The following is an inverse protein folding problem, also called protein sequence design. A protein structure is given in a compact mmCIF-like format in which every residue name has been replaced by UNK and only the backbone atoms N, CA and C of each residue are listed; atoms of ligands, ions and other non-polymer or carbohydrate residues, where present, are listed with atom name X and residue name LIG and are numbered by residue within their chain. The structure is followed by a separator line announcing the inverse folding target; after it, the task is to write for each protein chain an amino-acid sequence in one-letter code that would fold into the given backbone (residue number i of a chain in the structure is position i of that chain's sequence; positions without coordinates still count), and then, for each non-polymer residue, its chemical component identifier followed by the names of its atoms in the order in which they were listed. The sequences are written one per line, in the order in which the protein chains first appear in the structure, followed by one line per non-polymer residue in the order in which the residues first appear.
data_IF_030834380200
#
_entry.id   IF_030834380200
#
_cell.length_a   1.000
_cell.length_b   1.000
_cell.length_c   1.000
_cell.angle_alpha   90.00
_cell.angle_beta   90.00
_cell.angle_gamma   90.00
#
_symmetry.space_group_name_H-M   'P 1'
#
loop_
_entity.id
_entity.type
_entity.pdbx_description
1 polymer ?
#
# COMPACT_ATOMS: atom_id res chain seq x y z
N UNK A 1 29.38 36.82 -22.82
CA UNK A 1 28.49 35.67 -23.32
C UNK A 1 28.25 34.52 -22.21
N UNK A 2 27.06 34.32 -21.60
CA UNK A 2 27.29 33.13 -20.79
C UNK A 2 27.24 31.55 -21.72
N UNK A 3 28.18 30.95 -21.59
CA UNK A 3 28.27 29.57 -22.22
C UNK A 3 26.93 28.79 -21.59
N UNK A 4 26.26 28.57 -22.78
CA UNK A 4 25.47 27.27 -22.57
C UNK A 4 25.87 25.99 -22.20
N UNK A 5 25.47 25.83 -20.67
CA UNK A 5 25.51 24.30 -20.29
C UNK A 5 25.19 23.38 -20.87
N UNK A 6 25.24 22.35 -22.01
CA UNK A 6 23.70 21.89 -22.81
C UNK A 6 23.88 20.79 -21.35
N UNK A 7 23.68 20.49 -20.75
CA UNK A 7 23.29 19.40 -19.63
C UNK A 7 21.51 19.77 -18.66
N UNK A 8 21.23 20.90 -19.51
CA UNK A 8 19.92 20.78 -18.75
C UNK A 8 18.30 19.90 -18.71
N UNK A 9 18.42 18.99 -18.21
CA UNK A 9 17.18 18.42 -17.78
C UNK A 9 16.13 18.66 -17.58
N UNK A 10 14.41 18.74 -18.20
CA UNK A 10 13.34 19.13 -18.06
C UNK A 10 13.13 18.27 -16.82
N UNK A 11 13.65 17.08 -16.60
CA UNK A 11 12.87 16.47 -15.41
C UNK A 11 14.20 16.53 -14.21
N UNK A 12 14.10 17.08 -13.03
CA UNK A 12 15.05 16.87 -12.04
C UNK A 12 15.64 15.85 -11.85
N UNK A 13 16.89 15.59 -12.27
CA UNK A 13 17.71 14.47 -11.63
C UNK A 13 18.58 14.92 -9.91
N UNK A 14 17.18 14.64 -9.30
CA UNK A 14 17.46 14.20 -7.48
C UNK A 14 17.61 12.64 -6.82
N UNK A 15 18.10 13.36 -5.53
CA UNK A 15 18.32 11.85 -4.43
C UNK A 15 19.52 11.02 -5.76
N UNK A 16 18.73 9.57 -5.76
CA UNK A 16 19.22 8.30 -6.19
C UNK A 16 19.57 8.48 -7.29
N UNK A 17 18.89 9.33 -8.86
CA UNK A 17 18.92 9.85 -9.64
C UNK A 17 20.13 10.36 -10.30
N UNK A 18 20.63 11.18 -9.62
CA UNK A 18 21.75 11.98 -9.75
C UNK A 18 23.03 11.15 -10.04
N UNK A 19 22.88 9.70 -9.81
CA UNK A 19 24.28 8.74 -9.70
C UNK A 19 23.97 7.76 -11.02
N UNK A 20 22.25 8.04 -11.66
CA UNK A 20 22.45 7.24 -13.04
C UNK A 20 23.63 8.11 -14.06
N UNK A 21 23.63 6.80 -15.25
CA UNK A 21 24.49 7.58 -16.43
C UNK A 21 23.79 7.97 -17.62
N UNK A 22 24.54 8.39 -18.55
CA UNK A 22 23.49 9.32 -19.59
C UNK A 22 22.71 7.87 -19.81
N UNK A 23 23.79 7.29 -20.50
CA UNK A 23 22.75 5.02 -20.83
C UNK A 23 21.62 4.65 -20.50
N UNK A 24 22.05 5.37 -18.76
CA UNK A 24 20.42 4.58 -18.15
C UNK A 24 19.08 5.42 -18.22
N UNK A 25 19.09 6.50 -18.99
CA UNK A 25 17.91 6.90 -19.36
C UNK A 25 17.59 6.96 -20.62
N UNK A 26 18.87 7.18 -21.63
CA UNK A 26 18.75 7.53 -23.12
C UNK A 26 19.42 6.10 -23.89
N UNK A 27 18.41 5.56 -23.92
CA UNK A 27 18.97 4.25 -24.51
C UNK A 27 19.09 4.32 -26.18
N UNK A 28 19.41 3.52 -26.87
CA UNK A 28 20.22 2.97 -28.38
C UNK A 28 21.19 3.69 -28.36
N UNK A 29 21.94 3.59 -29.74
CA UNK A 29 23.18 3.67 -30.54
C UNK A 29 23.13 4.32 -32.07
N UNK A 30 22.80 5.90 -32.13
CA UNK A 30 22.99 6.54 -31.17
C UNK A 30 22.45 6.66 -29.64
N UNK A 31 22.69 7.26 -28.82
CA UNK A 31 21.35 7.25 -27.57
C UNK A 31 20.22 8.32 -28.19
N UNK A 32 19.55 8.02 -27.83
CA UNK A 32 17.74 8.55 -27.97
C UNK A 32 17.52 9.25 -26.90
N UNK A 33 17.43 10.51 -26.84
CA UNK A 33 17.12 11.62 -26.08
C UNK A 33 15.29 12.38 -25.92
N UNK A 34 14.77 11.94 -27.18
CA UNK A 34 13.44 11.93 -27.21
C UNK A 34 12.90 10.79 -26.32
N UNK A 35 11.54 11.38 -25.61
CA UNK A 35 10.77 10.39 -25.42
C UNK A 35 11.59 9.47 -24.26
N UNK A 36 12.78 10.55 -23.21
CA UNK A 36 12.36 9.61 -22.28
C UNK A 36 11.87 9.62 -21.57
N UNK A 37 11.44 8.82 -19.96
CA UNK A 37 9.91 8.84 -19.55
C UNK A 37 10.51 9.98 -18.38
N UNK A 38 9.36 10.91 -18.15
CA UNK A 38 9.42 11.91 -16.95
C UNK A 38 8.79 11.70 -15.89
N UNK A 39 8.27 10.24 -15.81
CA UNK A 39 7.63 9.94 -14.88
C UNK A 39 8.05 8.53 -14.45
N UNK A 40 7.64 8.27 -12.80
CA UNK A 40 8.51 7.13 -12.26
C UNK A 40 7.67 5.59 -13.07
N UNK A 41 6.69 5.41 -13.18
CA UNK A 41 6.36 4.58 -13.77
C UNK A 41 7.31 4.17 -15.18
N UNK A 42 7.46 5.35 -15.78
CA UNK A 42 8.58 5.17 -16.99
C UNK A 42 9.56 4.24 -17.06
N UNK A 43 10.18 4.21 -16.13
CA UNK A 43 11.43 3.22 -15.89
C UNK A 43 11.15 2.56 -14.80
N UNK A 44 10.22 2.77 -13.48
CA UNK A 44 10.01 1.95 -12.67
C UNK A 44 8.69 0.93 -12.60
N UNK A 45 7.80 0.80 -13.49
CA UNK A 45 6.58 -0.28 -13.81
C UNK A 45 7.26 -1.20 -13.30
N UNK A 46 8.44 -2.25 -13.70
CA UNK A 46 8.42 -3.63 -13.11
C UNK A 46 8.77 -3.29 -11.22
N UNK A 47 9.06 -2.33 -10.76
CA UNK A 47 9.37 -2.39 -9.22
C UNK A 47 7.87 -2.37 -8.55
N UNK A 48 6.69 -1.16 -9.28
CA UNK A 48 5.72 -1.69 -9.23
C UNK A 48 4.89 -2.53 -9.22
N UNK A 49 5.16 -3.77 -10.75
CA UNK A 49 4.23 -4.54 -10.60
C UNK A 49 4.63 -5.77 -9.61
N UNK A 50 5.88 -5.63 -9.03
CA UNK A 50 6.44 -6.71 -8.03
C UNK A 50 6.93 -5.71 -6.85
N UNK A 51 6.18 -5.10 -6.52
CA UNK A 51 6.32 -4.28 -4.83
C UNK A 51 5.61 -5.54 -3.88
N UNK A 52 6.17 -5.70 -2.86
CA UNK A 52 6.16 -6.56 -1.80
C UNK A 52 4.46 -6.39 -1.12
N UNK A 53 4.25 -7.30 -0.33
CA UNK A 53 2.83 -7.52 0.05
C UNK A 53 2.37 -6.58 0.75
N UNK A 54 0.97 -5.64 1.11
CA UNK A 54 -0.13 -5.54 0.02
C UNK A 54 0.56 -4.93 -1.33
N UNK A 55 1.13 -5.66 -2.40
CA UNK A 55 1.20 -5.13 -3.63
C UNK A 55 1.15 -3.93 -4.15
N UNK A 56 2.31 -2.89 -5.09
CA UNK A 56 1.37 -1.55 -5.24
C UNK A 56 0.10 -1.56 -6.44
N UNK A 57 -0.80 -2.77 -6.49
CA UNK A 57 -1.82 -3.12 -7.17
C UNK A 57 -2.76 -2.27 -6.80
N UNK A 58 -2.86 -1.96 -5.74
CA UNK A 58 -3.62 -1.67 -4.81
C UNK A 58 -3.61 0.13 -4.55
N UNK A 59 -2.42 0.78 -4.78
CA UNK A 59 -1.66 1.72 -4.61
C UNK A 59 -2.22 2.77 -5.51
N UNK A 60 -1.77 3.73 -5.25
CA UNK A 60 -1.84 5.48 -6.79
C UNK A 60 -0.97 4.95 -7.12
N UNK A 61 -0.26 5.14 -8.23
CA UNK A 61 0.76 5.62 -8.96
C UNK A 61 1.66 6.81 -8.63
N UNK A 62 1.14 7.48 -8.14
CA UNK A 62 1.93 8.80 -7.30
C UNK A 62 3.11 8.35 -6.46
N UNK A 63 4.13 7.64 -7.07
CA UNK A 63 4.81 7.26 -5.45
C UNK A 63 5.80 8.20 -4.79
N UNK A 64 5.60 9.31 -5.65
CA UNK A 64 6.28 10.53 -4.29
C UNK A 64 5.40 11.15 -3.16
N UNK A 65 4.49 10.30 -3.29
CA UNK A 65 3.18 10.49 -2.14
C UNK A 65 3.53 9.49 -0.78
N UNK A 66 4.22 9.19 -1.03
CA UNK A 66 4.54 7.69 -0.27
C UNK A 66 6.72 7.73 -0.13
N UNK A 67 7.34 7.97 -1.70
CA UNK A 67 8.95 7.44 -1.35
C UNK A 67 9.16 8.56 -1.10
N UNK A 68 10.78 8.75 -1.53
CA UNK A 68 11.49 9.70 -1.74
C UNK A 68 12.63 9.41 -2.55
N UNK A 69 13.18 10.03 -3.61
CA UNK A 69 14.03 9.62 -4.44
C UNK A 69 15.66 9.98 -3.91
N UNK A 70 15.36 10.30 -2.68
CA UNK A 70 17.03 10.51 -1.41
C UNK A 70 16.77 8.83 -0.81
N UNK A 71 15.74 8.45 -0.55
CA UNK A 71 15.08 7.28 0.42
C UNK A 71 13.89 6.74 -0.06
N UNK A 72 14.12 5.68 -0.89
CA UNK A 72 12.86 4.71 -1.37
C UNK A 72 12.27 4.45 -0.26
N UNK A 73 13.22 3.93 0.90
CA UNK A 73 12.72 2.74 2.19
C UNK A 73 13.12 3.54 3.11
N UNK A 74 12.29 3.52 4.33
CA UNK A 74 11.19 3.22 4.80
C UNK A 74 9.94 4.16 3.89
N UNK A 75 9.00 3.38 3.25
CA UNK A 75 8.07 4.56 2.58
C UNK A 75 7.92 5.52 3.73
N UNK A 76 7.01 6.32 3.58
CA UNK A 76 6.91 7.94 4.51
C UNK A 76 5.34 8.23 4.82
N UNK A 77 4.02 7.20 3.72
CA UNK A 77 3.13 7.46 3.25
C UNK A 77 2.59 6.43 3.21
N UNK A 78 1.12 5.89 3.25
CA UNK A 78 0.12 5.03 3.12
C UNK A 78 -0.17 4.61 4.46
N UNK A 79 -0.55 5.75 5.59
CA UNK A 79 -1.42 5.19 6.97
C UNK A 79 -2.45 4.66 6.67
N UNK A 80 -2.63 3.48 7.72
CA UNK A 80 -4.33 3.25 7.53
C UNK A 80 -5.17 4.45 8.36
N UNK A 81 -6.59 4.48 7.79
CA UNK A 81 -7.03 5.31 8.64
C UNK A 81 -7.59 5.48 10.20
N UNK A 82 -6.57 5.89 11.15
CA UNK A 82 -6.74 5.74 12.61
C UNK A 82 -7.73 6.26 13.04
N UNK A 83 -8.72 6.70 12.34
CA UNK A 83 -10.14 6.87 13.02
C UNK A 83 -11.58 6.28 12.35
N UNK A 84 -10.88 4.87 12.09
CA UNK A 84 -11.44 3.77 11.72
C UNK A 84 -10.86 2.72 12.50
N UNK A 85 -9.60 1.76 12.32
CA UNK A 85 -8.98 0.79 12.84
C UNK A 85 -7.90 1.02 13.53
N UNK A 86 -7.53 1.87 14.60
CA UNK A 86 -6.15 2.34 14.89
C UNK A 86 -4.63 1.29 15.32
N UNK A 87 -3.81 0.90 14.08
CA UNK A 87 -3.00 0.59 14.03
C UNK A 87 -1.75 0.90 14.46
N UNK A 88 -1.50 2.57 14.30
CA UNK A 88 -0.72 2.61 14.44
C UNK A 88 -0.52 3.37 16.22
N UNK A 89 -1.80 3.82 17.08
CA UNK A 89 -2.14 4.15 18.18
C UNK A 89 -2.78 2.98 19.28
N UNK A 90 -3.42 2.08 18.76
CA UNK A 90 -4.26 0.90 19.50
C UNK A 90 -3.59 -0.18 19.75
N UNK A 91 -4.51 -0.92 20.06
CA UNK A 91 -4.14 -2.54 20.95
C UNK A 91 -3.64 -3.07 19.63
N UNK A 92 -3.91 -3.07 18.48
CA UNK A 92 -2.98 -3.79 17.17
C UNK A 92 -1.73 -3.03 16.57
N UNK A 93 -1.34 -2.23 17.65
CA UNK A 93 -0.02 -1.71 16.82
C UNK A 93 1.58 -2.53 16.66
N UNK A 94 1.23 -3.41 17.61
CA UNK A 94 2.04 -4.57 17.65
C UNK A 94 2.12 -5.50 16.27
N UNK A 95 1.13 -5.68 15.01
CA UNK A 95 1.02 -5.73 13.69
C UNK A 95 1.33 -4.61 12.47
N UNK A 96 1.39 -3.28 12.80
CA UNK A 96 1.42 -2.15 11.90
C UNK A 96 2.64 -2.16 11.20
N UNK A 97 3.55 -3.23 11.03
CA UNK A 97 4.65 -3.24 10.02
C UNK A 97 4.51 -4.89 9.40
N UNK A 98 3.34 -5.97 10.16
CA UNK A 98 3.51 -7.01 9.13
C UNK A 98 2.25 -7.25 8.85
N UNK A 99 1.93 -6.82 7.52
CA UNK A 99 1.03 -6.75 6.57
C UNK A 99 -0.02 -8.05 7.18
N UNK A 100 0.89 -9.11 6.39
CA UNK A 100 0.27 -10.41 6.56
C UNK A 100 -0.15 -11.11 7.91
N UNK A 101 -0.18 -10.16 9.05
CA UNK A 101 -0.77 -10.33 10.09
C UNK A 101 -2.31 -10.69 9.72
N UNK A 102 -2.68 -9.56 9.40
CA UNK A 102 -4.06 -8.69 9.36
C UNK A 102 -4.71 -8.96 7.68
N UNK A 103 -3.59 -9.30 6.41
CA UNK A 103 -4.68 -9.34 5.21
C UNK A 103 -3.87 -10.37 4.42
N UNK A 104 -4.60 -11.29 4.02
CA UNK A 104 -4.61 -12.27 3.05
C UNK A 104 -5.09 -11.79 1.31
N UNK A 105 -3.89 -12.30 0.71
CA UNK A 105 -3.60 -11.99 -0.91
C UNK A 105 -4.63 -12.47 -1.10
N UNK A 106 -4.66 -14.25 -0.55
CA UNK A 106 -5.92 -15.00 -1.33
C UNK A 106 -7.61 -14.85 -1.05
N UNK A 107 -8.24 -14.00 -0.01
CA UNK A 107 -9.36 -13.36 0.17
C UNK A 107 -9.54 -12.31 -0.56
N UNK A 108 -9.13 -11.58 -0.90
CA UNK A 108 -9.93 -10.50 -2.47
C UNK A 108 -8.61 -9.26 -1.60
N UNK A 109 -9.12 -8.33 -1.79
CA UNK A 109 -8.15 -6.86 -2.12
C UNK A 109 -7.48 -6.35 -0.07
N UNK A 110 -6.70 -5.65 -0.08
CA UNK A 110 -6.36 -5.09 1.52
C UNK A 110 -7.47 -3.92 1.47
N UNK A 111 -7.61 -3.42 0.30
CA UNK A 111 -8.42 -2.10 0.32
C UNK A 111 -9.92 -2.10 1.27
N UNK A 112 -10.06 -1.06 1.89
CA UNK A 112 -10.79 -1.82 2.76
C UNK A 112 -11.86 -2.76 3.99
N UNK A 113 -10.24 -3.36 3.67
CA UNK A 113 -10.07 -4.56 4.99
C UNK A 113 -10.78 -5.89 4.58
N UNK A 114 -11.02 -5.99 3.11
CA UNK A 114 -12.15 -6.88 2.59
C UNK A 114 -11.08 -8.19 2.85
N UNK A 115 -9.79 -8.36 2.39
CA UNK A 115 -8.81 -9.64 2.79
C UNK A 115 -8.61 -9.71 4.31
N UNK A 116 -9.76 -9.48 5.42
CA UNK A 116 -8.76 -9.36 6.45
C UNK A 116 -9.96 -10.32 7.47
N UNK A 117 -9.13 -11.19 8.44
CA UNK A 117 -10.10 -12.23 9.66
C UNK A 117 -9.93 -11.68 10.78
N UNK A 118 -10.92 -10.91 11.44
CA UNK A 118 -11.21 -10.48 12.76
C UNK A 118 -11.11 -11.80 13.77
N UNK A 119 -12.03 -12.94 13.21
CA UNK A 119 -12.13 -14.56 13.69
C UNK A 119 -11.23 -15.60 14.40
N UNK A 120 -10.48 -15.25 13.06
CA UNK A 120 -8.91 -16.09 13.30
C UNK A 120 -8.44 -15.57 14.43
N UNK A 121 -8.50 -14.64 15.28
CA UNK A 121 -7.49 -14.03 16.09
C UNK A 121 -8.26 -13.64 17.38
N UNK A 122 -9.36 -13.16 16.92
CA UNK A 122 -10.55 -13.24 18.47
C UNK A 122 -11.39 -14.33 18.84
N UNK A 123 -11.10 -15.53 18.76
CA UNK A 123 -12.26 -16.52 18.41
C UNK A 123 -12.57 -16.89 19.34
N UNK A 124 -12.32 -16.40 20.67
CA UNK A 124 -13.38 -16.78 22.20
C UNK A 124 -14.23 -15.88 22.24
N UNK A 125 -13.77 -14.25 21.50
CA UNK A 125 -15.18 -13.02 21.96
C UNK A 125 -15.98 -13.46 20.55
N UNK A 126 -15.74 -13.67 19.55
CA UNK A 126 -16.52 -13.17 18.43
C UNK A 126 -16.61 -14.83 17.64
N UNK A 127 -17.05 -15.86 18.95
CA UNK A 127 -17.52 -16.92 18.23
C UNK A 127 -19.09 -16.87 17.78
N UNK A 128 -19.82 -17.62 17.08
CA UNK A 128 -20.97 -17.21 16.47
C UNK A 128 -21.78 -17.62 17.70
N UNK A 129 -21.54 -18.18 18.67
CA UNK A 129 -22.72 -18.50 20.08
C UNK A 129 -22.61 -17.31 20.60
N UNK A 130 -21.21 -16.30 20.64
CA UNK A 130 -21.39 -14.99 20.96
C UNK A 130 -21.81 -14.13 20.53
N UNK A 131 -21.99 -13.91 19.03
CA UNK A 131 -22.19 -13.20 18.50
C UNK A 131 -23.90 -13.15 18.05
N UNK A 132 -24.35 -14.33 17.53
CA UNK A 132 -25.58 -15.00 17.01
C UNK A 132 -27.05 -13.76 18.11
N UNK A 133 -27.00 -14.08 19.78
CA UNK A 133 -27.45 -13.08 20.00
C UNK A 133 -27.31 -11.48 20.33
N UNK A 134 -26.36 -11.34 20.19
CA UNK A 134 -26.37 -9.53 19.77
C UNK A 134 -26.54 -9.22 18.25
N UNK A 135 -26.68 -10.00 17.25
CA UNK A 135 -26.67 -9.66 16.07
C UNK A 135 -28.46 -9.81 15.71
N UNK A 136 -28.84 -10.32 16.57
CA UNK A 136 -30.70 -10.97 16.26
C UNK A 136 -31.73 -10.19 15.08
N UNK A 137 -31.13 -8.89 14.84
CA UNK A 137 -31.99 -7.76 14.40
C UNK A 137 -30.88 -7.38 12.74
N UNK A 138 -30.00 -7.70 12.88
CA UNK A 138 -29.17 -8.03 11.65
C UNK A 138 -29.06 -9.11 10.74
N UNK A 139 -30.12 -9.06 9.71
CA UNK A 139 -30.13 -10.79 9.48
C UNK A 139 -29.15 -11.10 8.07
N UNK A 140 -28.34 -10.05 8.31
CA UNK A 140 -26.67 -10.50 7.01
C UNK A 140 -25.61 -10.31 7.60
N UNK A 141 -25.43 -10.02 9.01
CA UNK A 141 -23.97 -9.82 9.71
C UNK A 141 -23.91 -11.19 9.31
N UNK A 142 -21.89 -11.50 9.00
CA UNK A 142 -21.33 -12.37 8.69
C UNK A 142 -21.45 -13.50 9.83
N UNK A 143 -22.03 -14.41 9.33
CA UNK A 143 -22.03 -15.65 10.15
C UNK A 143 -21.54 -17.08 10.08
N UNK A 144 -19.99 -16.82 9.38
CA UNK A 144 -19.27 -17.72 9.56
C UNK A 144 -17.61 -17.09 9.49
N UNK A 145 -16.91 -18.17 10.53
CA UNK A 145 -15.90 -18.29 10.96
C UNK A 145 -14.78 -18.64 9.83
N UNK A 146 -15.17 -18.12 8.22
CA UNK A 146 -14.77 -18.33 7.14
C UNK A 146 -14.49 -16.86 6.75
N UNK A 147 -13.55 -16.26 6.89
CA UNK A 147 -12.61 -15.21 6.25
C UNK A 147 -13.20 -15.61 4.48
N UNK A 148 -13.40 -13.33 4.21
CA UNK A 148 -13.55 -12.54 4.50
C UNK A 148 -14.29 -11.96 5.41
N UNK A 149 -14.33 -12.08 6.68
CA UNK A 149 -15.44 -11.34 7.69
C UNK A 149 -15.20 -10.15 8.13
N UNK A 150 -16.57 -9.79 6.83
CA UNK A 150 -16.43 -7.57 7.08
C UNK A 150 -16.91 -7.29 8.34
N UNK A 151 -16.66 -7.59 9.62
CA UNK A 151 -17.29 -6.96 10.50
C UNK A 151 -17.08 -5.45 10.66
N UNK A 152 -15.77 -4.69 10.03
CA UNK A 152 -15.33 -3.75 10.07
C UNK A 152 -16.36 -2.24 9.45
N UNK A 153 -17.46 -2.60 8.46
CA UNK A 153 -18.82 -2.35 8.09
C UNK A 153 -19.42 -1.50 8.85
N UNK A 154 -19.79 -2.13 9.96
CA UNK A 154 -20.22 -1.90 11.27
C UNK A 154 -19.79 -1.65 12.09
N UNK A 155 -18.09 -1.98 12.69
CA UNK A 155 -17.58 -2.02 13.50
C UNK A 155 -16.34 -1.58 13.39
N UNK A 156 -16.48 -0.33 13.15
CA UNK A 156 -15.61 0.29 12.31
C UNK A 156 -14.20 0.40 13.53
N UNK A 157 -14.12 0.71 14.49
CA UNK A 157 -12.88 0.47 15.05
C UNK A 157 -12.66 -0.88 16.19
N UNK A 158 -13.25 -1.74 15.12
CA UNK A 158 -13.05 -3.24 15.79
C UNK A 158 -13.97 -3.57 17.30
N UNK A 159 -14.24 -2.82 17.39
CA UNK A 159 -15.09 -2.84 19.11
C UNK A 159 -16.68 -3.13 18.76
N UNK A 160 -16.99 -3.83 19.88
CA UNK A 160 -18.08 -4.75 20.07
C UNK A 160 -18.91 -5.82 20.31
#
# INVERSE_FOLDING_TARGET
MPALSTLDHPWPLEGTHTQATCLGCHVGDPPVYEGTPTVCLGCHQADYDNGPFPGHDAFPTTCGDCHSTAAWTPATGGNHPENAFPIESGAHSKYRNDCASCHDSTLGSPVGGEDTDCVGCHDGNHTRAAMDPKHREEPDYPQGAAPPNFCLDCHADGQD
#
